data_IF_270684429984
#
_entry.id   IF_270684429984
#
_cell.length_a   1.000
_cell.length_b   1.000
_cell.length_c   1.000
_cell.angle_alpha   90.00
_cell.angle_beta   90.00
_cell.angle_gamma   90.00
#
_symmetry.space_group_name_H-M   'P 1'
#
loop_
_entity.id
_entity.type
_entity.pdbx_description
1 polymer ?
#
# COMPACT_ATOMS: atom_id res chain seq x y z
N UNK A 1 32.55 51.52 10.52
CA UNK A 1 31.65 51.08 11.11
C UNK A 1 30.52 50.62 10.86
N UNK A 2 29.46 51.73 10.10
CA UNK A 2 28.10 51.37 9.77
C UNK A 2 28.06 50.01 8.26
N UNK A 3 29.30 50.36 7.70
CA UNK A 3 29.51 49.26 6.77
C UNK A 3 29.53 48.03 6.66
N UNK A 4 30.53 47.88 8.05
CA UNK A 4 30.67 46.25 8.88
C UNK A 4 29.34 45.42 9.46
N UNK A 5 28.76 46.49 10.20
CA UNK A 5 27.21 46.30 10.36
C UNK A 5 26.32 45.32 9.34
N UNK A 6 26.55 46.44 8.35
CA UNK A 6 25.47 45.70 7.25
C UNK A 6 25.76 44.25 6.84
N UNK A 7 27.29 44.44 6.29
CA UNK A 7 27.82 42.97 5.92
C UNK A 7 27.18 41.99 6.56
N UNK A 8 27.92 41.85 8.15
CA UNK A 8 27.21 41.22 8.88
C UNK A 8 26.10 40.76 9.57
N UNK A 9 24.99 41.83 9.16
CA UNK A 9 23.71 41.75 9.08
C UNK A 9 23.29 40.86 7.93
N UNK A 10 23.71 41.08 6.88
CA UNK A 10 23.85 40.31 5.32
C UNK A 10 24.20 38.99 5.60
N UNK A 11 25.41 38.66 6.08
CA UNK A 11 25.66 37.27 6.52
C UNK A 11 24.85 36.63 7.32
N UNK A 12 24.36 37.25 8.44
CA UNK A 12 23.53 36.49 9.68
C UNK A 12 21.79 36.16 8.75
N UNK A 13 21.54 36.59 7.27
CA UNK A 13 20.37 36.50 6.56
C UNK A 13 20.67 34.71 6.25
N UNK A 14 21.63 34.55 5.71
CA UNK A 14 22.59 33.25 5.17
C UNK A 14 22.53 31.95 5.95
N UNK A 15 22.37 32.43 7.21
CA UNK A 15 22.61 31.55 8.22
C UNK A 15 21.21 31.29 8.95
N UNK A 16 20.27 31.10 7.73
CA UNK A 16 18.99 30.10 8.24
C UNK A 16 19.47 28.72 8.64
N UNK A 17 19.75 28.45 10.13
CA UNK A 17 19.63 27.37 10.43
C UNK A 17 18.56 26.44 10.11
N UNK A 18 18.43 25.55 9.11
CA UNK A 18 17.78 24.15 8.92
C UNK A 18 17.74 23.51 9.83
N UNK A 19 16.75 24.21 11.02
CA UNK A 19 16.53 23.51 11.97
C UNK A 19 15.67 22.28 11.32
N UNK A 20 15.89 20.87 11.69
CA UNK A 20 15.29 19.71 11.09
C UNK A 20 14.14 19.69 12.22
N UNK A 21 13.15 20.19 11.77
CA UNK A 21 11.72 20.45 11.77
C UNK A 21 11.04 19.40 13.14
N UNK A 22 11.99 18.08 12.59
CA UNK A 22 11.11 16.90 13.42
C UNK A 22 13.15 15.96 13.94
N UNK A 23 13.41 15.96 15.11
CA UNK A 23 14.43 15.35 15.72
C UNK A 23 14.00 13.81 15.44
N UNK A 24 15.06 13.02 15.26
CA UNK A 24 15.25 11.53 14.89
C UNK A 24 14.78 10.98 16.22
N UNK A 25 14.15 9.93 16.30
CA UNK A 25 13.64 9.74 17.46
C UNK A 25 14.79 8.05 17.68
N UNK A 26 14.69 8.17 19.27
CA UNK A 26 15.71 6.68 20.06
C UNK A 26 15.51 5.86 19.11
N UNK A 27 14.50 5.09 19.19
CA UNK A 27 14.06 3.80 18.61
C UNK A 27 13.19 3.78 17.08
N UNK A 28 14.03 4.53 16.37
CA UNK A 28 13.97 4.59 14.82
C UNK A 28 13.60 3.22 14.01
N UNK A 29 12.19 3.13 13.37
CA UNK A 29 12.20 2.31 12.63
C UNK A 29 13.07 2.32 11.30
N UNK A 30 14.02 1.21 11.24
CA UNK A 30 14.79 1.22 10.13
C UNK A 30 14.09 1.26 8.14
N UNK A 31 14.29 2.43 7.57
CA UNK A 31 13.69 2.69 6.35
C UNK A 31 13.50 1.25 5.45
N UNK A 32 14.12 0.66 5.51
CA UNK A 32 13.85 -0.86 4.84
C UNK A 32 12.97 -1.47 5.63
N UNK A 33 12.86 -1.77 7.01
CA UNK A 33 11.60 -2.39 7.74
C UNK A 33 10.32 -1.25 7.31
N UNK A 34 10.91 -0.36 7.21
CA UNK A 34 9.34 0.74 7.16
C UNK A 34 8.34 0.72 6.02
N UNK A 35 9.14 0.16 4.84
CA UNK A 35 8.59 0.03 3.46
C UNK A 35 8.31 -1.08 3.88
N UNK A 36 8.27 -2.12 4.21
CA UNK A 36 8.04 -3.47 4.59
C UNK A 36 6.88 -3.47 5.34
N UNK A 37 6.90 -2.55 6.32
CA UNK A 37 5.88 -2.44 7.77
C UNK A 37 4.64 -1.93 6.50
N UNK A 38 5.07 -0.51 5.53
CA UNK A 38 4.12 0.29 4.86
C UNK A 38 3.27 -0.32 3.91
N UNK A 39 4.04 -1.63 3.19
CA UNK A 39 3.76 -2.35 1.73
C UNK A 39 2.41 -3.58 2.62
N UNK A 40 3.40 -4.24 3.92
CA UNK A 40 1.80 -5.42 4.28
C UNK A 40 0.71 -4.69 4.89
N UNK A 41 0.71 -3.51 5.41
CA UNK A 41 -0.60 -2.54 6.04
C UNK A 41 -1.20 -2.24 4.65
N UNK A 42 -0.77 -1.56 3.44
CA UNK A 42 -1.32 -1.69 1.95
C UNK A 42 -1.92 -3.14 1.11
N UNK A 43 -1.22 -4.00 1.91
CA UNK A 43 -1.97 -5.07 1.55
C UNK A 43 -2.85 -5.57 2.05
N UNK A 44 -3.04 -5.42 3.74
CA UNK A 44 -4.11 -5.70 4.40
C UNK A 44 -5.21 -4.52 4.59
N UNK A 45 -4.86 -3.85 4.11
CA UNK A 45 -6.04 -2.71 3.15
C UNK A 45 -6.94 -3.45 2.02
N UNK A 46 -6.14 -3.61 1.18
CA UNK A 46 -6.71 -4.14 0.06
C UNK A 46 -7.46 -5.26 0.46
N UNK A 47 -7.17 -6.25 0.94
CA UNK A 47 -7.82 -7.58 1.66
C UNK A 47 -9.00 -7.03 2.04
N UNK A 48 -9.08 -6.21 3.26
CA UNK A 48 -9.94 -6.08 3.61
C UNK A 48 -11.12 -5.01 2.84
N UNK A 49 -10.46 -4.17 1.77
CA UNK A 49 -11.49 -3.36 0.88
C UNK A 49 -12.22 -4.54 -0.25
N UNK A 50 -11.31 -5.68 -0.58
CA UNK A 50 -11.93 -6.21 -1.07
C UNK A 50 -13.28 -7.22 -0.57
N UNK A 51 -12.85 -7.56 0.60
CA UNK A 51 -13.79 -8.48 1.52
C UNK A 51 -13.62 -8.37 3.53
N UNK A 52 -14.67 -7.31 3.86
CA UNK A 52 -14.42 -6.73 4.90
C UNK A 52 -14.38 -7.57 5.99
N UNK A 53 -15.12 -8.87 5.57
CA UNK A 53 -15.36 -9.95 6.22
C UNK A 53 -13.94 -10.99 6.67
N UNK A 54 -12.81 -10.74 5.83
CA UNK A 54 -12.31 -11.77 5.45
C UNK A 54 -11.29 -12.02 6.88
N UNK A 55 -10.50 -10.38 6.91
CA UNK A 55 -9.73 -10.44 8.28
C UNK A 55 -10.79 -11.00 9.34
N UNK A 56 -11.85 -10.53 9.83
CA UNK A 56 -12.73 -10.98 10.91
C UNK A 56 -12.82 -12.80 11.19
N UNK A 57 -12.99 -13.03 9.82
CA UNK A 57 -13.05 -14.97 9.98
C UNK A 57 -12.04 -15.27 9.84
N UNK A 58 -10.86 -14.98 10.06
CA UNK A 58 -9.18 -15.27 10.20
C UNK A 58 -9.10 -14.48 11.66
N UNK A 59 -9.50 -13.81 12.36
CA UNK A 59 -9.46 -13.54 13.61
C UNK A 59 -8.34 -12.72 13.56
N UNK A 60 -7.89 -11.98 12.39
CA UNK A 60 -6.18 -10.86 11.77
C UNK A 60 -6.37 -9.74 12.49
N UNK A 61 -6.21 -9.22 13.07
CA UNK A 61 -6.23 -7.74 13.44
C UNK A 61 -4.81 -7.28 12.79
N UNK A 62 -4.93 -6.10 12.08
CA UNK A 62 -4.14 -5.61 10.93
C UNK A 62 -3.13 -5.08 11.82
N UNK A 63 -3.24 -4.23 13.09
CA UNK A 63 -2.29 -3.77 13.64
C UNK A 63 -1.61 -4.54 14.58
N UNK A 64 -2.52 -5.74 15.23
CA UNK A 64 -1.58 -6.26 15.83
C UNK A 64 -0.36 -7.33 15.06
N UNK A 65 -1.26 -7.60 13.63
CA UNK A 65 0.37 -8.82 13.07
C UNK A 65 0.87 -7.86 12.66
N UNK A 66 1.00 -6.50 12.39
CA UNK A 66 2.08 -5.85 11.78
C UNK A 66 3.07 -5.44 12.78
N UNK A 67 2.32 -4.82 14.27
CA UNK A 67 3.17 -5.11 15.36
C UNK A 67 4.22 -5.62 15.94
N UNK A 68 4.20 -7.28 15.74
CA UNK A 68 4.24 -8.59 16.11
C UNK A 68 5.14 -8.87 14.87
N UNK A 69 4.71 -8.78 13.64
CA UNK A 69 5.35 -9.34 13.09
C UNK A 69 6.76 -8.59 12.81
N UNK A 70 6.63 -7.27 12.66
CA UNK A 70 8.17 -5.99 12.65
C UNK A 70 8.92 -6.46 14.35
N UNK A 71 8.04 -6.68 15.18
CA UNK A 71 8.36 -6.24 16.52
C UNK A 71 8.96 -4.91 16.88
N UNK A 72 7.97 -4.31 16.21
CA UNK A 72 7.62 -2.71 16.70
C UNK A 72 6.34 -2.62 17.64
N UNK A 73 6.67 -1.06 18.19
CA UNK A 73 5.23 -0.83 19.11
C UNK A 73 4.90 0.14 18.24
N UNK A 74 3.16 0.98 18.48
CA UNK A 74 2.76 1.28 18.14
C UNK A 74 3.34 2.95 18.31
N UNK A 75 3.80 3.48 19.42
CA UNK A 75 4.70 4.72 19.36
C UNK A 75 5.99 4.38 18.61
N UNK A 76 6.67 3.62 18.78
CA UNK A 76 7.81 3.52 17.57
C UNK A 76 7.27 3.66 16.36
N UNK A 77 6.11 3.14 15.68
CA UNK A 77 5.42 3.49 14.42
C UNK A 77 5.29 4.59 14.06
N UNK A 78 4.55 5.12 15.12
CA UNK A 78 3.92 6.70 14.92
C UNK A 78 5.14 7.88 15.05
N UNK A 79 6.40 7.70 15.59
CA UNK A 79 7.19 8.67 15.61
C UNK A 79 8.79 8.60 14.57
N UNK A 80 8.50 7.52 14.15
CA UNK A 80 9.16 6.91 12.64
C UNK A 80 8.52 7.71 11.57
N UNK A 81 7.06 7.37 11.40
CA UNK A 81 6.23 7.54 10.41
C UNK A 81 6.44 9.39 10.56
N UNK A 82 6.41 9.83 11.89
CA UNK A 82 6.83 11.36 11.51
C UNK A 82 8.05 12.18 11.38
N UNK A 83 9.14 11.04 11.73
CA UNK A 83 10.41 11.39 11.07
C UNK A 83 10.47 11.25 9.65
N UNK A 84 9.96 10.27 8.96
CA UNK A 84 10.17 9.67 7.70
C UNK A 84 9.38 11.04 6.95
N UNK A 85 8.19 11.49 7.43
CA UNK A 85 7.09 12.20 6.71
C UNK A 85 7.78 13.64 6.97
N UNK A 86 8.52 13.73 7.54
CA UNK A 86 9.31 15.27 7.93
C UNK A 86 10.61 16.13 6.47
N UNK A 87 10.98 14.98 6.17
CA UNK A 87 11.51 14.76 4.62
C UNK A 87 10.23 14.51 3.37
N UNK A 88 9.74 15.86 2.43
CA UNK A 88 8.44 15.07 1.48
C UNK A 88 9.45 14.50 0.59
N UNK A 89 10.24 14.71 0.49
CA UNK A 89 10.70 14.21 -0.92
C UNK A 89 11.37 12.61 -0.83
N UNK A 90 12.02 12.52 0.22
CA UNK A 90 12.07 10.89 0.42
C UNK A 90 11.38 10.15 1.30
N UNK A 91 9.91 10.98 1.74
CA UNK A 91 8.57 10.03 1.81
C UNK A 91 7.61 9.39 0.71
N UNK A 92 8.43 10.76 -0.33
CA UNK A 92 7.60 10.32 -1.70
C UNK A 92 8.12 9.19 -2.28
N UNK A 93 9.32 9.01 -2.17
CA UNK A 93 10.13 7.82 -3.02
C UNK A 93 9.73 6.57 -2.14
N UNK A 94 9.98 6.57 -1.02
CA UNK A 94 9.24 5.73 -0.07
C UNK A 94 7.96 5.08 -0.97
N UNK A 95 6.86 5.63 -1.20
CA UNK A 95 5.58 5.42 -1.35
C UNK A 95 6.04 4.89 -2.59
N UNK A 96 6.45 5.61 -3.62
CA UNK A 96 6.22 4.78 -5.42
C UNK A 96 6.99 3.81 -5.27
N UNK A 97 8.11 3.42 -4.18
CA UNK A 97 8.78 2.20 -3.72
C UNK A 97 7.63 1.22 -3.74
N UNK A 98 6.83 1.44 -2.47
CA UNK A 98 5.95 0.39 -2.18
C UNK A 98 4.71 0.48 -3.45
N UNK A 99 4.51 1.30 -3.87
CA UNK A 99 3.59 1.13 -5.03
C UNK A 99 4.31 0.10 -6.13
N UNK A 100 5.13 0.40 -6.13
CA UNK A 100 6.55 -0.34 -7.67
C UNK A 100 6.15 -1.83 -7.31
N UNK A 101 6.27 -2.44 -5.95
CA UNK A 101 6.02 -3.64 -5.26
C UNK A 101 5.33 -3.65 -5.32
N UNK A 102 4.00 -3.55 -5.29
CA UNK A 102 2.35 -3.46 -5.21
C UNK A 102 2.04 -4.31 -6.63
N UNK A 103 2.55 -3.38 -7.99
CA UNK A 103 2.24 -3.60 -8.74
C UNK A 103 3.10 -4.18 -9.62
N UNK A 104 4.47 -5.15 -9.05
CA UNK A 104 5.18 -6.35 -9.69
C UNK A 104 3.96 -7.26 -8.99
N UNK A 105 3.63 -7.40 -7.49
CA UNK A 105 3.35 -8.36 -7.12
C UNK A 105 1.66 -8.97 -7.48
N UNK A 106 0.68 -7.76 -8.25
CA UNK A 106 -0.21 -7.73 -8.58
C UNK A 106 -0.55 -8.50 -10.27
N UNK A 107 0.67 -8.38 -10.62
CA UNK A 107 1.24 -8.62 -12.13
C UNK A 107 1.29 -10.06 -12.25
N UNK A 108 2.31 -10.43 -10.90
CA UNK A 108 2.48 -11.96 -10.63
C UNK A 108 0.94 -12.48 -10.24
N UNK A 109 0.15 -12.40 -9.65
CA UNK A 109 -1.38 -12.80 -9.18
C UNK A 109 -2.02 -12.95 -10.31
N UNK A 110 -2.19 -11.89 -11.03
CA UNK A 110 -2.83 -11.92 -11.86
C UNK A 110 -2.70 -12.56 -13.23
N UNK A 111 -1.57 -13.14 -13.20
CA UNK A 111 -0.68 -13.67 -14.09
C UNK A 111 -0.94 -15.19 -13.77
N UNK A 112 -1.12 -15.75 -12.42
CA UNK A 112 -1.84 -17.34 -11.73
C UNK A 112 -3.12 -17.31 -12.38
N UNK A 113 -4.01 -16.28 -12.25
CA UNK A 113 -5.11 -16.54 -11.89
C UNK A 113 -5.54 -16.39 -13.53
N UNK A 114 -4.90 -15.65 -14.35
CA UNK A 114 -5.09 -16.43 -16.00
C UNK A 114 -5.00 -17.59 -16.26
N UNK A 115 -3.60 -18.04 -15.96
CA UNK A 115 -3.09 -19.45 -15.95
C UNK A 115 -4.10 -20.73 -15.91
N UNK A 116 -4.69 -20.51 -14.58
CA UNK A 116 -5.84 -21.17 -13.59
C UNK A 116 -7.04 -21.23 -14.73
N UNK A 117 -7.60 -19.80 -15.14
CA UNK A 117 -8.82 -19.76 -15.82
C UNK A 117 -8.18 -20.56 -17.42
N UNK A 118 -7.32 -20.51 -17.78
CA UNK A 118 -6.89 -21.23 -18.89
C UNK A 118 -7.03 -22.64 -18.81
N UNK A 119 -6.57 -23.63 -17.82
CA UNK A 119 -6.41 -24.90 -17.50
C UNK A 119 -7.73 -25.33 -16.83
N UNK A 120 -9.06 -24.26 -16.69
CA UNK A 120 -10.23 -24.94 -15.98
C UNK A 120 -11.00 -24.54 -17.16
N UNK A 121 -10.82 -24.19 -18.47
CA UNK A 121 -11.53 -23.69 -19.78
C UNK A 121 -11.47 -25.28 -20.70
N UNK A 122 -11.24 -26.62 -20.61
CA UNK A 122 -10.81 -27.22 -21.22
C UNK A 122 -12.17 -28.62 -22.05
N UNK A 123 -13.25 -28.63 -20.77
CA UNK A 123 -14.37 -29.47 -20.97
C UNK A 123 -15.95 -28.91 -20.91
N UNK A 124 -15.95 -27.76 -21.21
CA UNK A 124 -17.66 -27.38 -21.12
C UNK A 124 -18.28 -26.95 -22.56
N UNK A 125 -17.33 -27.18 -23.61
CA UNK A 125 -17.76 -26.53 -25.07
C UNK A 125 -18.12 -28.04 -25.66
N UNK A 126 -18.33 -29.32 -25.24
CA UNK A 126 -19.45 -30.06 -26.07
C UNK A 126 -20.37 -30.47 -25.34
N UNK A 127 -21.60 -30.50 -26.09
CA UNK A 127 -23.48 -30.19 -25.55
C UNK A 127 -23.88 -29.43 -25.56
N UNK A 128 -24.42 -28.51 -26.80
CA UNK A 128 -25.71 -27.97 -26.53
C UNK A 128 -26.11 -28.49 -28.48
N UNK A 129 -26.55 -29.56 -28.12
CA UNK A 129 -27.81 -29.81 -28.99
C UNK A 129 -28.65 -28.95 -29.23
N UNK A 130 -28.89 -28.35 -30.65
CA UNK A 130 -30.29 -27.51 -30.39
C UNK A 130 -31.36 -28.16 -30.25
N UNK A 131 -32.29 -27.09 -29.24
CA UNK A 131 -33.67 -28.02 -28.76
C UNK A 131 -34.49 -27.83 -29.49
N UNK A 132 -35.53 -28.38 -29.91
CA UNK A 132 -37.01 -28.64 -30.98
C UNK A 132 -37.59 -27.29 -30.70
N UNK A 133 -37.92 -26.89 -31.85
CA UNK A 133 -38.89 -25.84 -31.86
C UNK A 133 -39.98 -26.40 -31.40
N UNK A 134 -40.50 -25.89 -29.71
CA UNK A 134 -42.24 -26.76 -29.39
C UNK A 134 -43.14 -25.33 -30.01
N UNK A 135 -44.24 -25.55 -30.40
CA UNK A 135 -45.14 -24.71 -31.28
C UNK A 135 -45.78 -24.00 -31.08
N UNK A 136 -46.43 -23.05 -31.10
CA UNK A 136 -47.39 -22.00 -30.47
C UNK A 136 -48.62 -23.01 -30.36
N UNK A 137 -48.80 -22.43 -29.30
CA UNK A 137 -50.94 -22.58 -28.66
C UNK A 137 -50.35 -21.72 -27.63
N UNK A 138 -51.55 -20.40 -28.20
CA UNK A 138 -52.49 -20.26 -27.36
C UNK A 138 -52.55 -18.55 -28.03
N UNK A 139 -53.80 -18.88 -29.22
CA UNK A 139 -55.22 -18.40 -29.42
C UNK A 139 -56.01 -19.48 -29.57
N UNK A 140 -57.27 -18.41 -28.66
CA UNK A 140 -58.50 -19.36 -27.99
C UNK A 140 -58.44 -19.31 -26.58
N UNK A 141 -59.39 -18.50 -26.58
CA UNK A 141 -60.69 -17.95 -26.59
C UNK A 141 -61.03 -16.30 -25.74
#
# INVERSE_FOLDING_TARGET
MKKIILILAVLAVFVSCKEEVVQKPERLIEKDVMLDVMYDLAVLEAIKYQNPVSLDTFKINPRDFILKKYKIDSLQFAKSNVYYASDYEDYKLMFEQITKRLDASKKSADSLVNLEKKKKKPVLQNNKKPAPIAGDTTKLK
#
